data_IF_294879292360
#
_entry.id   IF_294879292360
#
_cell.length_a   1.000
_cell.length_b   1.000
_cell.length_c   1.000
_cell.angle_alpha   90.00
_cell.angle_beta   90.00
_cell.angle_gamma   90.00
#
_symmetry.space_group_name_H-M   'P 1'
#
loop_
_entity.id
_entity.type
_entity.pdbx_description
1 polymer ?
#
# COMPACT_ATOMS: atom_id res chain seq x y z
N UNK A 1 -4.90 10.65 -37.42
CA UNK A 1 -4.92 9.53 -37.00
C UNK A 1 -4.15 9.76 -35.29
N UNK A 2 -4.87 10.10 -34.31
CA UNK A 2 -4.53 9.68 -33.21
C UNK A 2 -4.01 8.65 -32.69
N UNK A 3 -3.06 8.33 -32.32
CA UNK A 3 -2.26 7.68 -31.22
C UNK A 3 -3.07 7.23 -30.01
N UNK A 4 -3.64 5.87 -29.95
CA UNK A 4 -4.67 5.77 -28.73
C UNK A 4 -3.48 5.78 -27.92
N UNK A 5 -3.65 6.04 -26.53
CA UNK A 5 -3.00 6.50 -25.35
C UNK A 5 -3.38 5.97 -24.71
N UNK A 6 -2.03 4.60 -24.54
CA UNK A 6 -2.11 3.17 -24.02
C UNK A 6 -2.75 3.31 -22.18
N UNK A 7 -1.88 4.96 -21.58
CA UNK A 7 -2.76 5.23 -20.41
C UNK A 7 -4.43 5.35 -20.27
N UNK A 8 -4.75 6.08 -21.51
CA UNK A 8 -6.29 6.53 -21.21
C UNK A 8 -6.91 5.14 -20.89
N UNK A 9 -6.52 4.39 -22.01
CA UNK A 9 -7.13 2.85 -22.25
C UNK A 9 -7.12 2.00 -20.83
N UNK A 10 -6.17 2.49 -19.84
CA UNK A 10 -5.39 1.43 -18.96
C UNK A 10 -6.86 1.94 -17.56
N UNK A 11 -6.46 3.48 -17.78
CA UNK A 11 -7.56 4.07 -16.63
C UNK A 11 -9.12 3.48 -16.76
N UNK A 12 -9.38 3.89 -18.16
CA UNK A 12 -10.94 3.17 -18.14
C UNK A 12 -11.12 1.84 -17.67
N UNK A 13 -10.08 0.91 -18.09
CA UNK A 13 -10.30 -0.54 -17.48
C UNK A 13 -9.99 -0.30 -15.86
N UNK A 14 -9.39 0.38 -15.16
CA UNK A 14 -9.31 0.36 -13.59
C UNK A 14 -11.27 0.57 -13.18
N UNK A 15 -11.43 2.22 -13.82
CA UNK A 15 -12.67 2.46 -13.69
C UNK A 15 -13.84 1.67 -13.38
N UNK A 16 -13.75 0.54 -14.60
CA UNK A 16 -14.63 -0.35 -14.72
C UNK A 16 -14.11 -1.65 -13.58
N UNK A 17 -13.12 -1.71 -13.28
CA UNK A 17 -12.79 -2.99 -12.34
C UNK A 17 -13.42 -2.24 -10.78
N UNK A 18 -13.12 -1.05 -10.61
CA UNK A 18 -13.89 -0.23 -9.46
C UNK A 18 -15.22 -0.89 -9.50
N UNK A 19 -15.92 -0.04 -10.48
CA UNK A 19 -17.52 -0.39 -10.98
C UNK A 19 -17.96 -1.72 -10.44
N UNK A 20 -17.16 -2.79 -11.23
CA UNK A 20 -17.53 -4.37 -11.03
C UNK A 20 -17.32 -4.75 -9.77
N UNK A 21 -16.52 -4.45 -9.03
CA UNK A 21 -16.33 -4.42 -7.38
C UNK A 21 -17.34 -3.85 -6.83
N UNK A 22 -18.01 -2.46 -6.63
CA UNK A 22 -18.90 -2.43 -6.09
C UNK A 22 -19.93 -2.57 -6.38
N UNK A 23 -20.30 -3.40 -7.20
CA UNK A 23 -21.76 -4.10 -7.82
C UNK A 23 -21.86 -5.51 -6.60
N UNK A 24 -20.41 -6.37 -6.41
CA UNK A 24 -20.83 -7.54 -6.20
C UNK A 24 -20.43 -7.12 -4.32
N UNK A 25 -19.71 -6.26 -4.17
CA UNK A 25 -19.75 -5.47 -2.53
C UNK A 25 -21.03 -5.41 -2.17
N UNK A 26 -21.90 -4.18 -2.98
CA UNK A 26 -23.59 -3.83 -3.11
C UNK A 26 -24.40 -5.44 -2.65
N UNK A 27 -24.33 -6.44 -3.33
CA UNK A 27 -24.77 -7.53 -3.58
C UNK A 27 -24.34 -8.70 -2.21
N UNK A 28 -23.33 -8.44 -1.37
CA UNK A 28 -23.00 -9.35 -0.52
C UNK A 28 -23.84 -9.04 0.77
N UNK A 29 -24.39 -7.74 1.36
CA UNK A 29 -24.98 -7.40 2.44
C UNK A 29 -26.72 -8.17 2.28
N UNK A 30 -27.22 -7.93 1.26
CA UNK A 30 -28.57 -8.63 0.87
C UNK A 30 -29.28 -9.81 0.93
N UNK A 31 -27.44 -10.42 0.21
CA UNK A 31 -27.28 -12.41 0.20
C UNK A 31 -27.56 -12.73 1.38
N UNK A 32 -26.26 -12.08 2.38
CA UNK A 32 -25.94 -12.61 4.19
C UNK A 32 -27.45 -12.44 4.72
N UNK A 33 -28.33 -11.26 4.14
CA UNK A 33 -29.17 -11.00 4.83
C UNK A 33 -30.34 -12.28 5.07
N UNK A 34 -30.66 -12.80 3.51
CA UNK A 34 -31.52 -13.60 3.18
C UNK A 34 -31.36 -14.87 3.60
N UNK A 35 -29.62 -15.37 3.51
CA UNK A 35 -29.04 -16.53 4.22
C UNK A 35 -29.57 -16.59 5.47
N UNK A 36 -29.32 -15.43 6.53
CA UNK A 36 -29.97 -15.72 7.66
C UNK A 36 -31.36 -15.55 7.99
N UNK A 37 -32.19 -14.93 7.32
CA UNK A 37 -33.62 -15.28 7.64
C UNK A 37 -34.43 -16.76 6.98
N UNK A 38 -33.86 -17.44 5.95
CA UNK A 38 -33.61 -18.52 6.05
C UNK A 38 -33.85 -19.61 6.82
N UNK A 39 -32.28 -18.97 7.49
CA UNK A 39 -31.96 -19.97 8.93
C UNK A 39 -32.85 -20.06 10.16
N UNK A 40 -33.65 -19.04 10.19
CA UNK A 40 -34.78 -18.55 10.96
C UNK A 40 -36.50 -19.09 10.48
N UNK A 41 -36.48 -19.64 9.33
CA UNK A 41 -37.77 -19.67 9.34
C UNK A 41 -37.69 -20.99 8.75
N UNK A 42 -36.48 -21.83 8.51
CA UNK A 42 -36.11 -23.06 8.60
C UNK A 42 -36.85 -23.62 9.99
N UNK A 43 -36.36 -23.24 10.99
CA UNK A 43 -36.26 -23.87 12.51
C UNK A 43 -37.75 -23.56 13.19
N UNK A 44 -38.43 -22.40 12.36
CA UNK A 44 -39.88 -22.10 12.82
C UNK A 44 -40.64 -23.09 12.14
N UNK A 45 -40.45 -23.58 11.00
CA UNK A 45 -41.29 -24.44 10.08
C UNK A 45 -41.35 -25.76 10.92
N UNK A 46 -39.71 -26.27 11.00
CA UNK A 46 -39.26 -27.54 11.74
C UNK A 46 -40.49 -27.70 13.09
N UNK A 47 -40.13 -26.65 13.87
CA UNK A 47 -40.52 -26.57 14.97
C UNK A 47 -42.26 -26.76 15.08
N UNK A 48 -43.23 -25.97 14.02
CA UNK A 48 -44.35 -26.06 13.54
C UNK A 48 -45.00 -27.45 12.94
N UNK A 49 -43.72 -28.21 12.87
CA UNK A 49 -43.76 -29.68 12.05
C UNK A 49 -44.62 -29.74 10.69
N UNK A 50 -43.61 -28.31 9.90
CA UNK A 50 -44.31 -28.23 8.99
C UNK A 50 -42.45 -28.96 7.88
N UNK A 51 -42.70 -29.73 7.70
CA UNK A 51 -41.28 -30.40 7.54
C UNK A 51 -41.03 -30.31 5.85
N UNK A 52 -42.24 -30.02 4.64
CA UNK A 52 -41.77 -29.30 3.56
C UNK A 52 -41.03 -28.01 3.17
N UNK A 53 -41.95 -27.43 4.29
CA UNK A 53 -41.40 -25.77 4.20
C UNK A 53 -40.16 -25.47 4.96
N UNK A 54 -39.77 -26.58 5.42
CA UNK A 54 -38.52 -26.66 6.48
C UNK A 54 -37.42 -27.10 5.52
N UNK A 55 -37.41 -27.76 4.54
CA UNK A 55 -36.77 -28.48 3.74
C UNK A 55 -36.13 -27.32 2.73
N UNK A 56 -37.17 -26.93 1.99
CA UNK A 56 -37.31 -26.09 1.05
C UNK A 56 -36.42 -24.41 1.36
N UNK A 57 -36.57 -24.30 2.82
CA UNK A 57 -36.04 -22.85 3.55
C UNK A 57 -34.92 -23.26 3.32
N UNK A 58 -34.42 -25.09 4.18
CA UNK A 58 -32.85 -25.05 3.91
C UNK A 58 -32.56 -25.57 2.42
N UNK A 59 -33.03 -25.75 1.57
CA UNK A 59 -32.10 -26.22 0.21
C UNK A 59 -31.92 -24.46 -0.30
N UNK A 60 -32.96 -23.48 -0.21
CA UNK A 60 -32.58 -22.18 -0.67
C UNK A 60 -31.34 -21.73 0.08
N UNK A 61 -31.56 -21.78 1.20
CA UNK A 61 -30.50 -21.19 2.11
C UNK A 61 -29.41 -21.83 1.55
N UNK A 62 -29.11 -23.21 1.87
CA UNK A 62 -27.37 -23.61 0.92
C UNK A 62 -27.61 -23.11 -0.75
N UNK A 63 -28.91 -23.08 -1.17
CA UNK A 63 -27.88 -22.60 -2.64
C UNK A 63 -27.56 -21.31 -2.57
N UNK A 64 -28.12 -20.12 -1.55
CA UNK A 64 -27.60 -18.59 -1.36
C UNK A 64 -26.43 -18.42 -0.97
N UNK A 65 -25.72 -19.96 -0.17
CA UNK A 65 -24.36 -19.92 0.44
C UNK A 65 -23.76 -20.13 -0.96
N UNK A 66 -23.88 -21.40 -1.44
CA UNK A 66 -23.07 -21.56 -3.01
C UNK A 66 -22.71 -19.92 -3.59
N UNK A 67 -23.70 -19.18 -3.79
CA UNK A 67 -23.66 -18.02 -4.33
C UNK A 67 -22.87 -16.66 -3.88
N UNK A 68 -23.19 -17.37 -2.49
CA UNK A 68 -22.20 -16.38 -1.22
C UNK A 68 -20.77 -16.49 -1.39
N UNK A 69 -20.05 -17.94 -1.40
CA UNK A 69 -19.20 -18.48 -2.01
C UNK A 69 -18.29 -17.69 -3.10
N UNK A 70 -19.53 -17.99 -4.28
CA UNK A 70 -19.06 -17.53 -5.28
C UNK A 70 -18.85 -16.02 -5.61
N UNK A 71 -19.29 -14.91 -5.19
CA UNK A 71 -19.73 -13.60 -5.25
C UNK A 71 -17.79 -13.26 -4.35
N UNK A 72 -18.11 -14.02 -3.02
CA UNK A 72 -16.49 -13.49 -2.03
C UNK A 72 -15.46 -14.02 -3.38
N UNK A 73 -15.08 -15.17 -4.16
CA UNK A 73 -14.39 -15.82 -4.95
C UNK A 73 -13.73 -14.20 -6.00
N UNK A 74 -15.29 -14.12 -6.77
CA UNK A 74 -15.25 -12.88 -7.84
C UNK A 74 -14.56 -12.04 -7.01
N UNK A 75 -14.99 -11.49 -5.93
CA UNK A 75 -14.09 -10.44 -5.70
C UNK A 75 -12.73 -9.77 -4.97
N UNK A 76 -12.41 -11.20 -4.83
CA UNK A 76 -10.77 -11.43 -4.48
C UNK A 76 -10.27 -11.47 -6.13
N UNK A 77 -10.73 -12.01 -7.22
CA UNK A 77 -9.99 -12.13 -8.24
C UNK A 77 -10.40 -10.71 -9.25
N UNK A 78 -10.87 -9.57 -8.55
CA UNK A 78 -11.21 -8.42 -9.25
C UNK A 78 -10.00 -7.29 -8.27
N UNK A 79 -10.26 -7.79 -6.99
CA UNK A 79 -9.02 -6.98 -6.65
C UNK A 79 -7.62 -7.67 -6.58
N UNK A 80 -7.64 -8.42 -7.07
CA UNK A 80 -6.19 -8.91 -7.42
C UNK A 80 -5.70 -8.27 -9.03
N UNK A 81 -6.78 -8.37 -10.10
CA UNK A 81 -6.78 -7.55 -10.59
C UNK A 81 -6.52 -6.27 -10.94
N UNK A 82 -7.14 -5.27 -10.19
CA UNK A 82 -7.70 -3.79 -10.09
C UNK A 82 -6.09 -3.60 -9.49
N UNK A 83 -5.18 -4.39 -8.58
CA UNK A 83 -3.97 -4.17 -8.01
C UNK A 83 -2.82 -4.75 -8.98
N UNK A 84 -2.91 -5.56 -9.71
CA UNK A 84 -1.83 -5.86 -10.62
C UNK A 84 -1.99 -4.93 -11.59
N UNK A 85 -3.29 -3.98 -12.40
CA UNK A 85 -2.98 -3.20 -13.13
C UNK A 85 -3.14 -2.06 -12.53
N UNK A 86 -2.91 -1.03 -11.18
CA UNK A 86 -2.13 -0.13 -10.29
C UNK A 86 -0.84 -0.45 -10.64
N UNK A 87 -0.49 -1.25 -10.16
CA UNK A 87 1.46 -2.00 -10.43
C UNK A 87 1.37 -1.30 -11.48
N UNK A 88 1.19 -2.14 -12.30
CA UNK A 88 1.55 -2.05 -13.90
C UNK A 88 1.57 -0.39 -14.30
N UNK A 89 0.63 0.10 -13.96
CA UNK A 89 0.61 1.82 -14.04
C UNK A 89 1.96 2.55 -13.36
N UNK A 90 2.60 2.07 -12.22
CA UNK A 90 3.41 2.71 -11.35
C UNK A 90 4.56 3.20 -12.70
N UNK A 91 5.38 4.34 -12.48
CA UNK A 91 6.68 4.76 -12.81
C UNK A 91 7.53 3.44 -12.72
N UNK A 92 8.51 3.29 -12.90
CA UNK A 92 9.59 2.29 -12.60
C UNK A 92 10.40 2.97 -11.09
N UNK A 93 10.45 4.26 -10.93
CA UNK A 93 10.89 5.23 -10.28
C UNK A 93 10.11 6.36 -9.29
N UNK A 94 9.60 6.11 -8.34
CA UNK A 94 8.54 7.11 -7.87
C UNK A 94 9.21 7.80 -6.90
N UNK A 95 9.99 9.42 -7.74
CA UNK A 95 10.07 10.27 -6.89
C UNK A 95 9.96 11.13 -5.63
N UNK A 96 10.20 11.04 -4.42
CA UNK A 96 9.95 12.04 -3.42
C UNK A 96 10.65 13.18 -3.45
N UNK A 97 9.76 14.31 -3.84
CA UNK A 97 10.20 15.86 -3.79
C UNK A 97 10.68 16.19 -2.25
N UNK A 98 11.80 16.72 -2.85
CA UNK A 98 12.95 17.38 -1.08
C UNK A 98 12.63 18.43 -0.84
N UNK A 99 11.65 19.44 -1.11
CA UNK A 99 11.09 20.51 -1.05
C UNK A 99 9.40 19.91 -0.20
N UNK A 100 8.95 18.87 -0.31
CA UNK A 100 7.36 18.60 0.16
C UNK A 100 8.07 17.65 1.30
N UNK A 101 9.30 17.76 1.87
CA UNK A 101 9.64 17.02 3.12
C UNK A 101 8.94 17.76 4.25
N UNK A 102 8.60 17.37 5.18
CA UNK A 102 8.80 18.62 6.31
C UNK A 102 9.90 17.89 7.35
N UNK A 103 10.41 18.66 8.08
CA UNK A 103 11.68 17.99 9.15
C UNK A 103 11.33 18.84 10.41
N UNK A 104 11.87 18.07 11.25
CA UNK A 104 12.32 18.44 12.90
C UNK A 104 13.89 18.60 12.78
N UNK A 105 14.13 19.47 13.19
CA UNK A 105 15.71 19.84 13.51
C UNK A 105 16.65 19.48 12.07
N UNK A 106 15.86 19.51 10.77
CA UNK A 106 16.07 19.15 9.62
C UNK A 106 16.35 20.67 8.82
N UNK A 107 17.34 20.32 7.76
CA UNK A 107 17.15 21.94 6.94
C UNK A 107 17.12 21.80 5.27
N UNK A 108 17.23 22.42 4.48
CA UNK A 108 17.50 22.15 3.22
C UNK A 108 18.21 23.20 2.66
N UNK A 109 19.30 22.49 2.45
CA UNK A 109 21.04 23.54 1.78
C UNK A 109 21.33 23.19 0.94
N UNK A 110 21.78 23.45 -0.15
CA UNK A 110 22.62 23.15 -1.37
C UNK A 110 21.80 22.17 -2.11
N UNK A 111 20.62 21.93 -2.25
CA UNK A 111 19.82 20.71 -2.75
C UNK A 111 19.51 19.73 -2.55
N UNK A 112 20.35 19.62 -0.92
CA UNK A 112 20.21 18.74 0.06
C UNK A 112 19.71 18.78 0.81
N UNK A 113 18.69 17.70 2.02
CA UNK A 113 18.33 17.63 3.30
C UNK A 113 19.38 17.14 4.28
N UNK A 114 20.17 18.36 5.20
CA UNK A 114 21.12 18.32 6.04
C UNK A 114 20.50 19.06 7.24
N UNK A 115 21.13 18.22 8.41
CA UNK A 115 20.44 18.34 10.17
C UNK A 115 20.59 17.17 10.77
N UNK A 116 20.76 16.41 10.01
CA UNK A 116 20.61 14.68 10.61
C UNK A 116 21.63 14.75 11.89
N UNK A 117 21.88 15.45 13.01
CA UNK A 117 22.62 15.68 13.77
C UNK A 117 22.25 15.18 15.17
N UNK A 118 20.95 14.70 15.34
CA UNK A 118 20.23 14.53 16.53
C UNK A 118 19.47 13.12 16.53
N UNK A 119 19.64 12.16 17.42
CA UNK A 119 18.65 11.19 17.59
C UNK A 119 17.12 12.05 17.52
N UNK A 120 16.22 11.37 16.55
CA UNK A 120 14.68 11.50 16.52
C UNK A 120 14.64 12.77 15.59
N UNK A 121 15.82 13.28 15.00
CA UNK A 121 15.86 14.24 14.12
C UNK A 121 14.86 13.48 12.07
N UNK A 122 13.86 14.01 12.23
CA UNK A 122 13.35 13.42 11.04
C UNK A 122 12.47 14.37 10.06
N UNK A 123 12.72 13.70 8.61
CA UNK A 123 11.91 13.85 7.75
C UNK A 123 10.88 13.31 7.12
N UNK A 124 9.91 13.89 6.36
CA UNK A 124 8.30 13.21 6.61
C UNK A 124 8.22 13.81 5.07
N UNK A 125 7.34 12.71 4.15
CA UNK A 125 6.67 12.81 3.10
C UNK A 125 5.36 12.51 2.89
N UNK A 126 4.59 13.30 2.43
CA UNK A 126 2.84 12.61 1.94
C UNK A 126 3.46 11.90 0.83
N UNK A 127 2.85 10.52 1.37
CA UNK A 127 2.94 9.78 -0.36
C UNK A 127 2.08 10.03 -1.28
N UNK A 128 2.02 10.09 -2.68
CA UNK A 128 0.87 9.81 -3.42
C UNK A 128 0.09 8.77 -3.17
N UNK A 129 -1.21 8.40 -3.94
CA UNK A 129 -1.65 7.04 -3.25
C UNK A 129 -0.56 5.72 -4.24
N UNK A 130 -0.70 4.89 -3.59
CA UNK A 130 0.29 3.88 -4.15
C UNK A 130 -0.39 2.54 -3.79
N UNK A 131 -0.57 1.78 -5.02
CA UNK A 131 -0.94 0.37 -4.06
C UNK A 131 -0.08 -0.29 -3.37
N UNK A 132 -0.90 -1.31 -2.40
CA UNK A 132 -0.18 -1.97 -1.53
C UNK A 132 0.56 -2.92 -1.97
N UNK A 133 2.21 -3.10 -1.56
CA UNK A 133 2.75 -3.71 -2.11
C UNK A 133 4.07 -3.51 -1.33
N UNK A 134 5.09 -4.25 -1.97
CA UNK A 134 6.81 -4.07 -1.26
C UNK A 134 7.26 -2.90 -2.33
N UNK A 135 8.23 -2.30 -1.58
CA UNK A 135 8.82 -1.03 -2.32
C UNK A 135 10.24 -0.69 -1.80
N UNK A 136 11.18 -1.08 -2.84
CA UNK A 136 12.38 -0.68 -2.64
C UNK A 136 12.61 0.79 -2.03
N UNK A 137 13.52 1.04 -0.95
CA UNK A 137 14.38 2.26 -0.85
C UNK A 137 15.11 2.61 -1.11
N UNK A 138 15.28 3.55 -2.38
CA UNK A 138 16.63 3.98 -3.20
C UNK A 138 16.96 5.58 -2.15
N UNK A 139 17.80 5.00 -1.39
CA UNK A 139 18.61 6.78 -0.61
C UNK A 139 19.63 7.54 -1.61
N UNK A 140 19.72 8.60 -2.03
CA UNK A 140 20.49 9.20 -3.04
C UNK A 140 20.88 9.80 -1.59
N UNK A 141 22.78 10.06 -1.22
CA UNK A 141 23.32 10.66 -0.44
C UNK A 141 24.94 10.49 -0.08
N UNK A 142 25.16 11.55 0.92
CA UNK A 142 26.71 12.00 0.42
C UNK A 142 27.04 11.78 2.88
N UNK A 143 27.85 10.70 2.79
CA UNK A 143 28.49 10.47 4.00
C UNK A 143 29.67 10.65 4.20
N UNK A 144 30.26 11.09 5.31
CA UNK A 144 31.82 11.64 5.40
C UNK A 144 32.39 10.22 6.14
N UNK A 145 33.64 10.13 6.09
CA UNK A 145 34.30 9.32 6.42
C UNK A 145 34.24 8.72 8.11
N UNK A 146 33.56 9.95 9.10
CA UNK A 146 33.28 10.09 10.15
C UNK A 146 31.88 9.85 10.30
N UNK A 147 31.32 10.34 9.58
CA UNK A 147 29.63 10.07 9.53
C UNK A 147 29.30 8.61 9.18
N UNK A 148 27.67 8.43 9.25
CA UNK A 148 26.88 7.33 9.18
C UNK A 148 26.17 7.11 11.16
N UNK A 149 25.61 6.03 10.43
CA UNK A 149 24.35 5.14 11.68
C UNK A 149 23.52 4.69 11.26
N UNK A 150 22.30 4.46 11.57
CA UNK A 150 21.37 3.59 11.65
C UNK A 150 19.73 4.74 11.54
N UNK A 151 19.18 4.64 10.13
CA UNK A 151 17.90 5.42 9.61
C UNK A 151 16.58 4.52 9.88
N UNK A 152 15.99 5.09 11.12
CA UNK A 152 14.59 4.34 11.27
C UNK A 152 13.64 4.92 9.90
N UNK A 153 13.00 3.55 9.60
CA UNK A 153 12.08 4.52 7.97
C UNK A 153 10.92 3.87 8.62
N UNK A 154 9.46 4.56 8.66
CA UNK A 154 8.97 4.34 8.96
C UNK A 154 7.75 4.13 7.65
N UNK A 155 6.62 3.69 7.42
CA UNK A 155 5.57 3.96 6.55
C UNK A 155 3.83 3.41 7.74
N UNK A 156 3.10 3.73 7.96
CA UNK A 156 2.14 4.52 8.75
C UNK A 156 2.17 2.61 9.81
N UNK A 157 2.46 1.79 9.26
CA UNK A 157 2.46 0.23 10.18
C UNK A 157 3.69 -0.30 9.86
N UNK A 158 4.16 -0.27 8.85
CA UNK A 158 5.59 -0.45 8.45
C UNK A 158 6.70 0.20 9.13
N UNK A 159 7.72 -0.81 9.61
CA UNK A 159 9.08 0.12 9.28
C UNK A 159 10.44 -1.20 9.24
N UNK A 160 11.33 -0.26 8.91
CA UNK A 160 12.39 -0.78 8.35
C UNK A 160 13.69 -0.06 8.89
N UNK A 161 14.68 -0.52 9.11
CA UNK A 161 16.06 0.22 9.46
C UNK A 161 17.28 0.24 8.54
N UNK A 162 17.77 1.23 7.91
CA UNK A 162 18.40 1.22 7.06
C UNK A 162 19.92 2.07 7.51
N UNK A 163 21.17 0.75 7.29
CA UNK A 163 22.79 1.65 7.84
C UNK A 163 23.32 2.50 6.40
N UNK A 164 23.53 3.85 7.38
CA UNK A 164 24.11 4.75 6.36
C UNK A 164 25.28 4.74 6.52
N UNK A 165 25.87 4.20 5.53
CA UNK A 165 27.39 4.02 5.30
C UNK A 165 28.02 4.86 5.00
N UNK A 166 29.27 5.26 4.82
CA UNK A 166 30.46 6.32 4.25
C UNK A 166 30.55 5.73 3.08
N UNK A 167 30.52 7.34 1.82
CA UNK A 167 30.62 7.13 0.20
C UNK A 167 31.69 7.69 0.15
N UNK A 168 32.49 7.32 -0.64
CA UNK A 168 33.78 7.66 -0.87
C UNK A 168 34.32 8.48 -2.02
N UNK A 169 33.68 9.02 -3.05
CA UNK A 169 34.06 9.37 -4.17
C UNK A 169 32.89 10.66 -4.21
N UNK A 170 32.18 10.50 -3.42
CA UNK A 170 30.70 11.89 -3.50
C UNK A 170 29.27 11.42 -3.30
N UNK A 171 28.08 11.89 -4.01
CA UNK A 171 26.80 11.38 -3.57
C UNK A 171 26.49 9.67 -4.46
N UNK A 172 26.56 8.90 -3.48
CA UNK A 172 26.28 7.41 -3.64
C UNK A 172 24.49 7.06 -3.62
N UNK A 173 24.37 6.54 -4.45
CA UNK A 173 22.37 6.12 -4.60
C UNK A 173 23.10 4.38 -3.70
N UNK A 174 21.84 4.35 -3.13
CA UNK A 174 21.86 2.74 -2.60
C UNK A 174 20.44 2.50 -2.31
N UNK A 175 20.42 1.16 -2.69
CA UNK A 175 19.27 -0.27 -1.92
C UNK A 175 19.28 0.37 -0.51
N UNK A 176 18.37 0.73 0.75
CA UNK A 176 18.75 0.19 1.97
C UNK A 176 17.22 -0.42 2.71
N UNK A 177 16.47 -1.35 1.53
CA UNK A 177 15.94 -2.17 1.93
C UNK A 177 14.35 -2.35 1.01
N UNK A 178 13.69 -3.05 1.36
CA UNK A 178 12.29 -3.16 0.69
C UNK A 178 10.91 -2.86 2.38
N UNK A 179 10.61 -1.74 1.63
CA UNK A 179 9.37 -1.38 2.73
C UNK A 179 7.64 -1.73 2.27
N UNK A 180 7.65 -2.26 2.89
CA UNK A 180 6.12 -3.05 2.69
C UNK A 180 5.17 -1.27 2.88
N UNK A 181 4.08 -1.16 2.19
CA UNK A 181 3.30 0.20 1.76
C UNK A 181 2.24 -0.36 2.09
N UNK A 182 1.11 0.25 2.16
CA UNK A 182 -0.52 0.19 2.67
C UNK A 182 -0.97 0.50 1.30
N UNK A 183 -2.11 0.01 1.11
CA UNK A 183 -3.35 0.80 -0.53
C UNK A 183 -3.84 2.02 0.16
N UNK A 184 -3.35 2.83 -1.06
CA UNK A 184 -4.07 4.35 -0.42
C UNK A 184 -2.56 5.41 -0.51
N UNK A 185 -3.32 6.80 0.36
CA UNK A 185 -2.14 7.77 0.51
C UNK A 185 -1.78 7.80 1.78
N UNK A 186 -0.32 7.44 2.19
CA UNK A 186 0.28 7.10 3.45
C UNK A 186 1.12 8.26 3.86
N UNK A 187 2.06 8.27 4.60
CA UNK A 187 3.25 9.06 5.10
C UNK A 187 4.47 8.28 5.44
N UNK A 188 5.41 8.98 4.43
CA UNK A 188 6.86 8.10 4.85
C UNK A 188 7.76 9.12 5.67
N UNK A 189 8.22 8.60 6.58
CA UNK A 189 9.39 9.06 7.38
C UNK A 189 10.42 8.37 8.12
N UNK A 190 11.12 8.98 7.82
CA UNK A 190 13.01 8.68 7.86
C UNK A 190 13.38 9.67 9.07
N UNK A 191 13.71 8.75 10.03
CA UNK A 191 14.45 9.35 11.42
C UNK A 191 15.59 8.61 11.75
N UNK A 192 16.33 9.55 12.74
CA UNK A 192 17.79 8.98 12.84
C UNK A 192 17.34 8.41 14.11
N UNK A 193 17.89 6.95 13.75
CA UNK A 193 17.93 5.79 15.38
C UNK A 193 19.10 5.90 16.09
N UNK A 194 20.13 6.11 15.39
CA UNK A 194 21.44 6.24 15.91
C UNK A 194 22.65 6.95 15.17
N UNK A 195 23.54 7.43 15.64
CA UNK A 195 24.79 8.15 14.86
C UNK A 195 25.95 7.54 15.31
N UNK A 196 26.66 7.77 14.54
CA UNK A 196 28.34 6.92 14.59
C UNK A 196 28.86 8.50 15.00
N UNK A 197 28.52 9.61 14.83
CA UNK A 197 29.27 10.31 15.27
C UNK A 197 28.41 11.73 15.56
N UNK A 198 28.26 13.23 15.20
CA UNK A 198 27.50 14.10 15.16
C UNK A 198 26.81 14.53 13.87
N UNK A 199 26.64 13.47 12.92
CA UNK A 199 25.76 13.63 11.73
C UNK A 199 25.79 12.18 10.62
N UNK A 200 24.44 11.68 10.44
CA UNK A 200 24.30 10.81 9.89
C UNK A 200 24.77 11.40 8.26
N UNK A 201 23.91 12.01 7.74
CA UNK A 201 24.48 12.38 6.27
C UNK A 201 24.03 13.61 5.79
N UNK A 202 24.50 13.99 4.26
CA UNK A 202 23.49 14.60 3.55
C UNK A 202 22.18 13.59 2.47
N UNK A 203 21.26 14.07 2.69
CA UNK A 203 20.33 13.54 1.99
C UNK A 203 19.71 14.20 0.48
N UNK A 204 19.76 13.77 -0.90
CA UNK A 204 19.91 13.93 -1.73
C UNK A 204 18.74 13.98 -2.73
N UNK A 205 18.17 12.28 -2.17
CA UNK A 205 16.97 11.92 -3.30
C UNK A 205 16.59 10.78 -2.26
N UNK A 206 15.64 10.78 -2.77
CA UNK A 206 14.24 9.66 -1.91
C UNK A 206 13.38 9.02 -3.09
N UNK A 207 13.87 7.56 -3.23
CA UNK A 207 12.69 7.10 -4.43
C UNK A 207 12.52 6.11 -3.92
N UNK A 208 10.75 5.53 -4.53
CA UNK A 208 10.66 4.16 -4.39
C UNK A 208 10.26 3.37 -5.91
N UNK A 209 10.84 2.51 -5.64
CA UNK A 209 10.92 0.87 -6.74
C UNK A 209 9.86 0.09 -6.27
N UNK A 210 8.80 0.20 -6.74
CA UNK A 210 8.13 -1.31 -6.93
C UNK A 210 8.63 -2.75 -6.93
N UNK A 211 9.02 -3.46 -5.93
CA UNK A 211 9.48 -4.75 -5.55
C UNK A 211 9.64 -5.81 -6.66
N UNK A 212 8.43 -6.07 -7.34
CA UNK A 212 7.80 -6.83 -8.08
C UNK A 212 7.19 -6.48 -9.21
N UNK A 213 8.08 -6.54 -10.11
CA UNK A 213 8.00 -6.63 -11.51
C UNK A 213 8.73 -7.93 -12.18
#
# INVERSE_FOLDING_TARGET
>A
MRADDPGASSEITLQRLGYERGLIEASLAPVKQQIMTLAVLEKQFAAARDYDAAITARDERKRLQGELARLDQDLLLLQSREQALKTALLPDRIKLPRDAATGKDLRQEGGAITGWSKIGAAATWKLPALPAGGYELMLRYRCGAAQGGVLLVKESRFSLTAQIETTMKGPEERNTGTLKISDGSGTLTLAVESLVTNNLMQLLAVELVPASR
#
